data_IF_882256413553
#
_entry.id   IF_882256413553
#
_cell.length_a   1.000
_cell.length_b   1.000
_cell.length_c   1.000
_cell.angle_alpha   90.00
_cell.angle_beta   90.00
_cell.angle_gamma   90.00
#
_symmetry.space_group_name_H-M   'P 1'
#
loop_
_entity.id
_entity.type
_entity.pdbx_description
1 polymer ?
#
# COMPACT_ATOMS: atom_id res chain seq x y z
N UNK A 1 -13.41 5.05 11.48
CA UNK A 1 -13.55 5.74 9.64
C UNK A 1 -12.29 4.38 9.29
N UNK A 2 -12.32 4.80 7.81
CA UNK A 2 -11.35 3.61 7.01
C UNK A 2 -10.40 3.98 6.10
N UNK A 3 -9.49 3.60 5.97
CA UNK A 3 -8.22 4.30 5.03
C UNK A 3 -7.67 2.81 3.85
N UNK A 4 -7.89 3.12 2.82
CA UNK A 4 -8.11 2.38 1.61
C UNK A 4 -6.51 3.07 0.78
N UNK A 5 -5.94 2.03 0.03
CA UNK A 5 -5.30 2.45 -0.87
C UNK A 5 -5.64 2.04 -2.11
N UNK A 6 -5.84 2.36 -2.77
CA UNK A 6 -6.39 1.94 -4.08
C UNK A 6 -5.65 2.14 -5.40
N UNK A 7 -5.15 1.78 -6.56
CA UNK A 7 -4.90 2.17 -7.83
C UNK A 7 -5.80 2.76 -9.16
N UNK A 8 -5.40 3.53 -9.07
CA UNK A 8 -6.16 4.44 -10.19
C UNK A 8 -5.46 5.45 -11.38
N UNK A 9 -5.09 5.06 -12.69
CA UNK A 9 -4.30 6.00 -13.81
C UNK A 9 -2.71 5.61 -12.98
N UNK A 10 -2.28 4.51 -13.09
CA UNK A 10 -1.17 4.12 -12.60
C UNK A 10 -0.63 4.60 -11.30
N UNK A 11 -1.43 5.20 -10.88
CA UNK A 11 -1.04 5.83 -9.28
C UNK A 11 -1.54 5.26 -7.93
N UNK A 12 -0.83 5.42 -7.23
CA UNK A 12 -1.58 5.11 -5.83
C UNK A 12 -2.16 6.13 -4.76
N UNK A 13 -3.37 5.52 -4.51
CA UNK A 13 -4.09 6.88 -4.11
C UNK A 13 -4.24 6.33 -2.60
N UNK A 14 -3.90 6.88 -1.75
CA UNK A 14 -4.43 6.85 -0.07
C UNK A 14 -6.18 7.46 -0.37
N UNK A 15 -6.49 7.14 0.52
CA UNK A 15 -8.27 7.49 0.61
C UNK A 15 -8.45 7.38 1.99
N UNK A 16 -9.18 8.34 2.91
CA UNK A 16 -10.01 8.43 4.21
C UNK A 16 -11.20 8.43 3.82
N UNK A 17 -11.94 7.49 4.58
CA UNK A 17 -13.20 7.28 4.43
C UNK A 17 -13.96 7.26 5.55
N UNK A 18 -15.07 8.03 5.82
CA UNK A 18 -16.14 8.15 6.78
C UNK A 18 -16.55 6.43 7.13
N UNK A 19 -17.19 6.37 8.12
CA UNK A 19 -17.73 4.72 8.55
C UNK A 19 -18.96 4.95 8.16
N UNK A 20 -19.80 6.18 7.99
CA UNK A 20 -20.95 6.10 7.66
C UNK A 20 -21.05 5.91 5.86
N UNK A 21 -19.97 6.41 5.39
CA UNK A 21 -19.75 6.92 3.77
C UNK A 21 -18.91 4.92 3.06
N UNK A 22 -18.69 4.36 4.28
CA UNK A 22 -17.60 3.55 3.99
C UNK A 22 -18.64 2.19 3.02
N UNK A 23 -20.03 1.98 3.34
CA UNK A 23 -20.82 1.16 1.98
C UNK A 23 -20.85 1.81 0.51
N UNK A 24 -21.45 2.95 0.65
CA UNK A 24 -21.55 3.62 -0.56
C UNK A 24 -20.19 3.73 -1.44
N UNK A 25 -18.94 4.44 -0.71
CA UNK A 25 -17.53 3.93 -0.89
C UNK A 25 -17.34 2.16 -1.88
N UNK A 26 -17.48 1.16 -1.15
CA UNK A 26 -16.89 0.16 -1.73
C UNK A 26 -18.27 -0.47 -3.10
N UNK A 27 -19.23 0.40 -2.95
CA UNK A 27 -20.61 0.31 -3.99
C UNK A 27 -19.45 0.81 -5.47
N UNK A 28 -19.81 2.37 -5.28
CA UNK A 28 -18.92 2.97 -6.14
C UNK A 28 -17.81 2.70 -7.03
N UNK A 29 -16.40 2.60 -6.12
CA UNK A 29 -15.38 2.58 -6.08
C UNK A 29 -15.16 1.25 -7.42
N UNK A 30 -14.64 1.71 -8.62
CA UNK A 30 -14.70 0.90 -9.67
C UNK A 30 -13.38 0.32 -9.35
N UNK A 31 -11.94 1.23 -8.63
CA UNK A 31 -10.66 0.94 -8.59
C UNK A 31 -10.41 -0.03 -7.92
N UNK A 32 -9.21 -0.54 -8.36
CA UNK A 32 -8.74 -2.19 -7.37
C UNK A 32 -7.96 -1.57 -6.23
N UNK A 33 -8.77 -2.10 -4.61
CA UNK A 33 -8.42 -2.07 -3.65
C UNK A 33 -7.35 -3.05 -3.44
N UNK A 34 -5.98 -1.92 -3.00
CA UNK A 34 -4.54 -3.29 -2.63
C UNK A 34 -4.91 -3.23 -1.27
N UNK A 35 -5.13 -1.63 -0.57
CA UNK A 35 -5.29 -2.53 1.10
C UNK A 35 -6.37 -1.70 1.83
N UNK A 36 -6.71 -1.93 3.30
CA UNK A 36 -7.46 -1.28 4.05
C UNK A 36 -7.36 -1.38 5.27
N UNK A 37 -7.51 -0.15 6.11
CA UNK A 37 -7.62 -0.49 7.71
C UNK A 37 -8.24 0.68 8.32
N UNK A 38 -7.88 0.58 9.46
CA UNK A 38 -8.87 1.47 10.45
C UNK A 38 -7.32 2.55 10.97
N UNK A 39 -6.37 2.49 10.93
CA UNK A 39 -5.17 3.30 10.65
C UNK A 39 -4.56 3.57 9.64
N UNK A 40 -3.81 5.39 8.79
CA UNK A 40 -2.76 4.71 8.52
C UNK A 40 -1.68 4.14 8.28
N UNK A 41 -0.95 3.73 9.40
CA UNK A 41 -0.34 3.08 9.43
C UNK A 41 -0.22 1.56 9.42
N UNK A 42 -1.74 1.15 9.86
CA UNK A 42 -1.80 -0.77 9.51
C UNK A 42 -2.39 -0.55 7.81
N UNK A 43 -2.98 0.31 7.21
CA UNK A 43 -3.10 0.50 5.48
C UNK A 43 -1.42 0.21 4.89
N UNK A 44 -0.90 0.99 5.40
CA UNK A 44 0.55 0.79 4.76
C UNK A 44 1.16 -0.31 5.03
N UNK A 45 1.47 -0.77 6.39
CA UNK A 45 1.48 -2.01 6.33
C UNK A 45 1.02 -3.09 6.02
N UNK A 46 0.00 -3.19 5.30
CA UNK A 46 -0.95 -4.13 4.51
C UNK A 46 -0.32 -3.75 3.26
N UNK A 47 -0.45 -2.83 2.99
CA UNK A 47 0.56 -2.40 1.43
C UNK A 47 1.62 -2.91 1.52
N UNK A 48 2.44 -3.08 2.39
CA UNK A 48 3.98 -3.64 2.15
C UNK A 48 3.94 -4.85 2.03
N UNK A 49 2.88 -6.25 2.69
CA UNK A 49 2.32 -7.48 2.58
C UNK A 49 2.42 -7.34 1.11
N UNK A 50 1.83 -7.05 0.10
CA UNK A 50 1.21 -6.92 -1.22
C UNK A 50 2.88 -7.17 -1.86
N UNK A 51 3.21 -6.84 -1.84
CA UNK A 51 5.01 -6.76 -2.85
C UNK A 51 5.48 -8.57 -2.06
N UNK A 52 5.02 -9.32 -1.24
CA UNK A 52 5.88 -10.15 -0.93
C UNK A 52 5.54 -11.77 -1.75
N UNK A 53 3.85 -11.58 -2.19
CA UNK A 53 3.70 -12.83 -2.98
C UNK A 53 4.32 -12.26 -4.51
N UNK A 54 4.79 -11.45 -4.61
CA UNK A 54 5.59 -11.08 -6.03
C UNK A 54 7.39 -11.08 -6.28
N UNK A 55 7.91 -12.28 -5.79
CA UNK A 55 9.54 -12.41 -5.35
C UNK A 55 10.02 -10.87 -5.08
N UNK A 56 10.74 -10.80 -4.06
CA UNK A 56 11.05 -10.59 -3.17
C UNK A 56 12.59 -11.70 -3.22
N UNK A 57 13.13 -12.04 -4.55
CA UNK A 57 14.41 -12.64 -4.15
C UNK A 57 15.47 -11.28 -3.48
N UNK A 58 15.55 -12.04 -2.25
CA UNK A 58 16.37 -11.48 -1.00
C UNK A 58 17.78 -10.82 -1.74
N UNK A 59 17.77 -9.35 -2.29
CA UNK A 59 19.18 -8.90 -2.92
C UNK A 59 19.87 -9.02 -1.65
N UNK A 60 21.22 -9.82 -2.04
CA UNK A 60 22.08 -9.82 -0.80
C UNK A 60 22.80 -7.94 -0.77
N UNK A 61 22.82 -7.74 0.36
CA UNK A 61 23.29 -6.55 0.48
C UNK A 61 25.06 -6.26 -0.19
N UNK A 62 25.17 -5.30 -1.15
CA UNK A 62 25.66 -4.87 -2.03
C UNK A 62 27.22 -4.70 -1.20
N UNK A 63 27.96 -5.15 -0.89
CA UNK A 63 29.45 -4.87 -0.14
C UNK A 63 30.17 -3.23 -0.53
N UNK A 64 29.49 -2.15 -0.24
CA UNK A 64 30.02 -0.86 -0.27
C UNK A 64 31.55 -0.71 0.03
N UNK A 65 32.82 -1.40 -0.91
CA UNK A 65 34.19 -1.26 -0.71
C UNK A 65 34.27 0.25 -0.65
N UNK A 66 34.18 0.67 0.66
CA UNK A 66 34.93 2.26 0.84
C UNK A 66 36.33 2.34 0.36
N UNK A 67 36.82 2.78 -0.82
CA UNK A 67 38.41 3.13 -1.18
C UNK A 67 38.58 4.20 -0.30
N UNK A 68 39.51 3.70 0.81
CA UNK A 68 40.45 5.01 1.65
C UNK A 68 41.16 5.49 0.72
N UNK A 69 40.91 6.50 0.67
CA UNK A 69 42.14 7.46 -0.54
C UNK A 69 43.37 8.18 0.97
#
# INVERSE_FOLDING_TARGET
MNYYIIEQDDKLILMKVADDLNEAFLKENKAPIIAQARSIAEALMEFSKVKENNQLELLEPCPVRFKQE
#
